data_IF_010303733935
#
_entry.id   IF_010303733935
#
_cell.length_a   1.000
_cell.length_b   1.000
_cell.length_c   1.000
_cell.angle_alpha   90.00
_cell.angle_beta   90.00
_cell.angle_gamma   90.00
#
_symmetry.space_group_name_H-M   'P 1'
#
loop_
_entity.id
_entity.type
_entity.pdbx_description
1 polymer ?
#
# COMPACT_ATOMS: atom_id res chain seq x y z
N UNK A 1 -22.15 44.61 -0.69
CA UNK A 1 -21.31 43.50 0.08
C UNK A 1 -21.98 42.05 -0.70
N UNK A 2 -20.13 41.76 -1.13
CA UNK A 2 -20.53 40.26 -2.13
C UNK A 2 -20.27 39.08 -1.04
N UNK A 3 -20.84 38.16 -0.73
CA UNK A 3 -20.85 36.95 -0.03
C UNK A 3 -19.33 36.18 -0.25
N UNK A 4 -18.13 36.42 -0.02
CA UNK A 4 -16.95 35.28 -0.53
C UNK A 4 -17.36 33.87 -0.21
N UNK A 5 -18.32 33.23 -0.49
CA UNK A 5 -18.53 31.58 -0.54
C UNK A 5 -17.84 31.08 -1.96
N UNK A 6 -16.91 30.29 -1.29
CA UNK A 6 -16.53 29.07 -2.04
C UNK A 6 -15.36 29.20 -2.36
N UNK A 7 -13.74 29.52 -1.85
CA UNK A 7 -12.64 29.07 -2.65
C UNK A 7 -12.19 27.53 -2.06
N UNK A 8 -12.63 26.91 -2.89
CA UNK A 8 -11.89 25.42 -3.48
C UNK A 8 -11.84 24.54 -2.19
N UNK A 9 -13.38 23.86 -1.85
CA UNK A 9 -13.57 22.70 -1.65
C UNK A 9 -12.89 21.52 -2.44
N UNK A 10 -12.67 21.74 -3.43
CA UNK A 10 -11.78 20.41 -4.63
C UNK A 10 -10.65 20.33 -4.39
N UNK A 11 -9.83 21.07 -3.87
CA UNK A 11 -8.47 20.69 -3.08
C UNK A 11 -8.13 19.30 -2.45
N UNK A 12 -8.84 18.75 -1.63
CA UNK A 12 -9.03 17.59 -0.99
C UNK A 12 -9.28 16.78 -1.96
N UNK A 13 -8.64 16.57 -2.82
CA UNK A 13 -9.03 14.67 -3.26
C UNK A 13 -9.41 14.09 -2.77
N UNK A 14 -8.84 14.12 -1.82
CA UNK A 14 -8.76 12.60 -0.79
C UNK A 14 -9.03 13.36 0.62
N UNK A 15 -10.02 11.69 1.65
CA UNK A 15 -10.00 12.70 2.79
C UNK A 15 -8.73 12.37 4.05
N UNK A 16 -8.32 13.03 4.64
CA UNK A 16 -7.15 12.92 5.31
C UNK A 16 -7.05 11.73 6.23
N UNK A 17 -8.30 10.83 6.01
CA UNK A 17 -8.00 9.59 7.13
C UNK A 17 -7.66 8.60 6.24
N UNK A 18 -8.25 8.50 5.07
CA UNK A 18 -8.25 7.55 4.04
C UNK A 18 -6.93 6.72 4.44
N UNK A 19 -5.46 7.51 3.93
CA UNK A 19 -4.07 6.80 4.20
C UNK A 19 -4.33 6.15 4.79
N UNK A 20 -4.51 6.02 6.13
CA UNK A 20 -4.74 5.66 7.78
C UNK A 20 -5.46 4.71 7.56
N UNK A 21 -6.58 4.60 7.05
CA UNK A 21 -8.03 3.36 6.87
C UNK A 21 -7.04 2.38 6.21
N UNK A 22 -6.91 2.64 4.87
CA UNK A 22 -6.02 1.96 4.13
C UNK A 22 -4.86 1.21 5.19
N UNK A 23 -4.28 2.11 5.71
CA UNK A 23 -3.09 1.27 6.17
C UNK A 23 -3.55 0.03 7.10
N UNK A 24 -4.66 0.45 7.54
CA UNK A 24 -5.41 -0.48 8.55
C UNK A 24 -5.81 -2.12 8.05
N UNK A 25 -6.07 -1.95 6.84
CA UNK A 25 -7.23 -2.74 6.01
C UNK A 25 -5.96 -3.29 5.51
N UNK A 26 -4.25 -2.78 5.45
CA UNK A 26 -3.75 -3.47 4.52
C UNK A 26 -2.96 -4.18 5.52
N UNK A 27 -2.79 -4.20 6.77
CA UNK A 27 -1.95 -4.77 7.95
C UNK A 27 -2.63 -6.01 8.51
N UNK A 28 -4.47 -5.98 8.61
CA UNK A 28 -4.86 -6.60 8.61
C UNK A 28 -5.37 -7.91 7.90
N UNK A 29 -5.06 -7.23 6.35
CA UNK A 29 -5.40 -8.75 5.66
C UNK A 29 -3.71 -9.63 5.56
N UNK A 30 -2.46 -8.30 5.44
CA UNK A 30 -1.29 -9.19 5.39
C UNK A 30 -1.12 -9.79 7.05
N UNK A 31 -1.73 -9.56 7.82
CA UNK A 31 -1.60 -10.26 8.94
C UNK A 31 -2.37 -11.74 8.86
N UNK A 32 -3.50 -11.68 8.12
CA UNK A 32 -4.31 -12.91 7.83
C UNK A 32 -3.73 -13.83 7.26
N UNK A 33 -2.97 -13.14 6.24
CA UNK A 33 -1.97 -14.10 5.36
C UNK A 33 -0.84 -14.57 6.03
N UNK A 34 -0.51 -13.88 6.92
CA UNK A 34 0.53 -13.96 7.65
C UNK A 34 0.37 -15.51 8.42
N UNK A 35 -0.65 -15.08 9.25
CA UNK A 35 -1.13 -16.68 10.16
C UNK A 35 -1.63 -17.62 8.66
N UNK A 36 -2.38 -17.61 8.04
CA UNK A 36 -2.60 -18.56 6.82
C UNK A 36 -1.60 -19.26 6.27
N UNK A 37 -0.67 -18.95 6.17
CA UNK A 37 0.52 -18.93 5.67
C UNK A 37 1.87 -19.54 6.72
N UNK A 38 1.46 -19.02 8.04
CA UNK A 38 2.78 -19.71 9.03
C UNK A 38 2.57 -21.08 9.28
N UNK A 39 1.50 -22.17 9.15
CA UNK A 39 2.24 -23.23 9.35
C UNK A 39 2.81 -24.03 8.17
N UNK A 40 2.41 -23.77 6.99
CA UNK A 40 3.17 -24.08 5.64
C UNK A 40 4.66 -23.68 5.47
N UNK A 41 5.39 -22.75 6.13
CA UNK A 41 6.69 -21.99 6.73
C UNK A 41 7.34 -23.09 7.56
N UNK A 42 6.57 -23.44 8.47
CA UNK A 42 7.17 -24.00 9.66
C UNK A 42 7.22 -25.64 9.07
N UNK A 43 7.16 -26.08 7.91
CA UNK A 43 7.14 -27.84 7.85
C UNK A 43 8.30 -27.78 7.22
N UNK A 44 8.93 -29.34 7.86
CA UNK A 44 10.11 -29.59 7.66
C UNK A 44 11.00 -29.46 6.25
N UNK A 45 9.72 -29.64 4.64
CA UNK A 45 10.60 -29.44 3.56
C UNK A 45 10.57 -28.40 2.87
N UNK A 46 10.26 -27.42 3.92
CA UNK A 46 9.87 -26.04 2.90
C UNK A 46 11.51 -25.05 3.23
N UNK A 47 12.34 -24.66 1.76
CA UNK A 47 13.94 -23.88 1.93
C UNK A 47 13.43 -22.95 2.84
N UNK A 48 14.82 -22.96 3.14
CA UNK A 48 14.45 -20.91 3.72
C UNK A 48 14.91 -19.72 2.64
N UNK A 49 14.57 -20.26 1.22
CA UNK A 49 14.51 -19.15 0.64
C UNK A 49 13.09 -18.96 0.26
N UNK A 50 12.03 -19.77 0.88
CA UNK A 50 10.47 -19.26 0.64
C UNK A 50 10.51 -17.96 2.04
N UNK A 51 11.76 -17.59 2.83
CA UNK A 51 11.19 -16.79 3.37
C UNK A 51 11.81 -15.73 2.61
N UNK A 52 12.72 -15.62 1.76
CA UNK A 52 12.86 -14.43 1.03
C UNK A 52 12.01 -14.07 0.02
N UNK A 53 10.97 -15.21 -0.52
CA UNK A 53 9.77 -14.74 -1.35
C UNK A 53 8.72 -13.93 -0.48
N UNK A 54 8.50 -14.31 0.91
CA UNK A 54 7.58 -13.71 2.06
C UNK A 54 8.06 -12.43 2.87
N UNK A 55 9.28 -12.14 3.10
CA UNK A 55 9.86 -11.51 3.76
C UNK A 55 9.59 -10.11 3.71
N UNK A 56 9.97 -9.95 2.39
CA UNK A 56 9.48 -8.39 2.02
C UNK A 56 7.93 -7.97 2.11
N UNK A 57 7.41 -9.10 2.20
CA UNK A 57 5.87 -8.40 2.13
C UNK A 57 5.42 -8.65 3.83
N UNK A 58 6.16 -9.18 4.05
CA UNK A 58 5.49 -8.64 5.85
C UNK A 58 6.62 -7.31 6.80
N UNK A 59 7.68 -7.02 6.00
CA UNK A 59 8.34 -5.80 6.01
C UNK A 59 7.52 -4.59 5.65
N UNK A 60 6.72 -4.80 4.42
CA UNK A 60 6.00 -3.89 3.99
C UNK A 60 4.57 -3.97 4.74
N UNK A 61 4.00 -4.95 5.17
CA UNK A 61 2.85 -5.51 6.54
C UNK A 61 3.52 -4.62 8.41
N UNK A 62 4.50 -4.40 8.33
CA UNK A 62 4.95 -3.34 9.60
C UNK A 62 5.04 -2.40 9.27
N UNK A 63 5.39 -1.94 8.10
CA UNK A 63 5.18 -0.60 7.42
C UNK A 63 3.56 -0.16 7.93
N UNK A 64 2.32 -0.57 7.27
CA UNK A 64 1.65 -0.39 7.40
C UNK A 64 0.91 -0.13 8.92
N UNK A 65 1.42 -0.91 9.77
CA UNK A 65 0.97 -1.28 11.27
C UNK A 65 1.43 -0.17 11.85
N UNK A 66 2.67 0.26 11.52
CA UNK A 66 3.53 1.95 11.77
C UNK A 66 2.22 2.50 11.29
N UNK A 67 1.63 2.80 9.98
CA UNK A 67 1.24 3.83 9.76
C UNK A 67 -0.19 3.69 10.23
N UNK A 68 -0.66 2.60 10.46
CA UNK A 68 -2.07 2.66 11.36
C UNK A 68 -2.25 3.27 12.90
N UNK A 69 -0.86 3.36 13.45
CA UNK A 69 -1.35 3.67 14.81
C UNK A 69 -0.35 4.79 15.14
N UNK A 70 0.38 5.16 14.06
CA UNK A 70 1.14 6.56 14.14
C UNK A 70 1.02 7.12 12.52
N UNK A 71 1.72 8.74 13.37
CA UNK A 71 1.93 9.61 12.12
C UNK A 71 3.32 10.04 11.75
N UNK A 72 4.49 8.80 11.02
CA UNK A 72 5.21 8.87 11.02
C UNK A 72 5.73 10.37 9.58
N UNK A 73 7.06 10.63 9.89
CA UNK A 73 7.30 11.85 8.76
C UNK A 73 6.58 11.34 7.26
N UNK A 74 6.65 12.42 6.40
CA UNK A 74 6.04 12.34 4.82
C UNK A 74 6.65 11.49 4.06
N UNK A 75 7.98 11.27 4.14
CA UNK A 75 9.16 10.84 3.47
C UNK A 75 8.88 9.43 4.01
N UNK A 76 8.66 8.57 4.90
CA UNK A 76 8.22 7.57 5.48
C UNK A 76 7.24 7.04 5.07
N UNK A 77 6.14 7.65 5.16
CA UNK A 77 5.06 7.38 4.61
C UNK A 77 4.88 7.00 3.20
N UNK A 78 5.19 7.83 2.18
CA UNK A 78 5.31 7.69 0.98
C UNK A 78 6.48 6.52 0.32
N UNK A 79 7.37 6.37 1.23
CA UNK A 79 8.47 5.08 0.96
C UNK A 79 7.50 3.89 1.75
N UNK A 80 6.85 3.95 2.97
CA UNK A 80 5.78 2.28 3.17
C UNK A 80 4.85 2.16 2.04
N UNK A 81 4.14 3.25 1.59
CA UNK A 81 3.69 3.21 0.03
C UNK A 81 4.13 2.77 -1.17
N UNK A 82 5.08 3.15 -1.47
CA UNK A 82 6.29 3.19 -2.45
C UNK A 82 7.12 1.82 -2.38
N UNK A 83 7.25 1.00 -1.10
CA UNK A 83 7.45 -0.20 -0.92
C UNK A 83 6.94 -0.72 -1.21
N UNK A 84 5.82 -1.11 -0.95
CA UNK A 84 4.17 -1.99 -0.99
C UNK A 84 4.39 -1.91 -2.52
N UNK A 85 3.85 -0.35 -3.26
CA UNK A 85 3.71 -1.17 -4.56
C UNK A 85 4.51 -1.85 -5.35
N UNK A 86 5.75 -1.86 -4.58
CA UNK A 86 7.17 -2.83 -5.56
C UNK A 86 7.10 -4.05 -5.22
N UNK A 87 6.50 -4.56 -3.57
CA UNK A 87 6.74 -5.82 -3.65
C UNK A 87 5.00 -6.77 -4.07
N UNK A 88 4.08 -5.63 -3.77
CA UNK A 88 2.43 -6.43 -4.08
C UNK A 88 2.57 -6.19 -5.61
N UNK A 89 2.92 -4.96 -6.62
CA UNK A 89 2.91 -5.39 -7.58
C UNK A 89 3.87 -6.22 -8.54
N UNK A 90 5.28 -6.78 -7.72
CA UNK A 90 5.83 -7.90 -8.48
C UNK A 90 4.85 -8.91 -8.33
N UNK A 91 4.76 -9.12 -6.99
CA UNK A 91 3.49 -11.02 -6.85
C UNK A 91 2.66 -10.59 -7.99
N UNK A 92 2.21 -9.41 -8.06
CA UNK A 92 0.50 -9.15 -9.16
C UNK A 92 0.88 -9.40 -10.40
N UNK A 93 2.36 -8.77 -10.90
CA UNK A 93 2.94 -9.24 -12.47
C UNK A 93 3.08 -10.59 -12.29
N UNK A 94 4.00 -11.36 -11.18
CA UNK A 94 4.51 -12.36 -11.64
C UNK A 94 2.91 -13.46 -11.94
N UNK A 95 2.14 -13.15 -11.29
CA UNK A 95 0.72 -13.66 -10.95
C UNK A 95 0.38 -13.95 -12.34
N UNK A 96 -0.06 -12.64 -13.09
CA UNK A 96 -0.91 -12.40 -14.23
C UNK A 96 0.11 -13.19 -15.27
N UNK A 97 1.68 -13.14 -15.18
CA UNK A 97 2.49 -13.69 -16.02
C UNK A 97 2.53 -15.03 -16.10
N UNK A 98 2.26 -16.22 -14.78
CA UNK A 98 1.62 -17.50 -14.82
C UNK A 98 0.45 -17.48 -15.19
N UNK A 99 -0.26 -16.78 -15.00
CA UNK A 99 -1.54 -17.08 -15.54
C UNK A 99 -1.89 -16.81 -17.31
N UNK A 100 -0.84 -16.09 -18.01
CA UNK A 100 -0.64 -15.72 -19.57
C UNK A 100 0.08 -16.95 -19.97
N UNK A 101 1.16 -17.92 -19.24
CA UNK A 101 1.63 -18.58 -19.89
C UNK A 101 0.62 -19.92 -19.79
N UNK A 102 -0.01 -20.03 -18.38
CA UNK A 102 -1.50 -21.20 -18.80
C UNK A 102 -1.97 -21.28 -19.82
N UNK A 103 -2.87 -20.27 -19.85
CA UNK A 103 -3.73 -19.86 -21.02
C UNK A 103 -3.02 -20.31 -22.05
N UNK A 104 -2.12 -19.75 -22.50
CA UNK A 104 -0.85 -19.90 -23.85
C UNK A 104 -0.29 -20.96 -24.09
N UNK A 105 -0.24 -22.29 -22.39
CA UNK A 105 -0.26 -23.56 -22.94
C UNK A 105 -1.40 -24.46 -23.19
N UNK A 106 -2.84 -23.97 -22.85
CA UNK A 106 -4.09 -24.44 -23.09
C UNK A 106 -4.59 -25.16 -21.51
N UNK A 107 -3.87 -24.92 -20.69
CA UNK A 107 -4.62 -25.64 -19.09
C UNK A 107 -5.75 -24.59 -18.74
N UNK A 108 -6.44 -25.54 -17.78
CA UNK A 108 -7.27 -24.52 -17.31
C UNK A 108 -6.92 -23.70 -16.26
N UNK A 109 -7.43 -22.70 -15.94
CA UNK A 109 -6.56 -21.37 -14.82
C UNK A 109 -7.23 -22.18 -13.33
N UNK A 110 -6.55 -22.36 -12.64
CA UNK A 110 -6.88 -23.49 -11.12
C UNK A 110 -6.07 -22.21 -10.24
N UNK A 111 -5.93 -20.83 -10.51
CA UNK A 111 -5.54 -20.43 -9.59
C UNK A 111 -6.78 -19.79 -8.58
N UNK A 112 -6.50 -19.34 -7.39
CA UNK A 112 -7.77 -18.93 -6.47
C UNK A 112 -7.85 -17.47 -6.85
N UNK A 113 -8.93 -17.06 -6.98
CA UNK A 113 -9.65 -15.83 -7.11
C UNK A 113 -9.45 -14.76 -6.27
N UNK A 114 -9.63 -15.33 -5.23
CA UNK A 114 -9.34 -14.47 -3.75
C UNK A 114 -7.63 -13.97 -3.75
N UNK A 115 -7.02 -14.94 -4.59
CA UNK A 115 -5.45 -15.17 -4.04
C UNK A 115 -5.00 -13.06 -5.43
N UNK A 116 -5.44 -13.58 -6.47
CA UNK A 116 -5.48 -12.76 -7.20
C UNK A 116 -5.85 -11.19 -7.34
N UNK A 117 -7.08 -11.02 -6.62
CA UNK A 117 -8.05 -9.86 -6.23
C UNK A 117 -7.30 -9.16 -4.97
N UNK A 118 -6.56 -9.99 -3.85
CA UNK A 118 -5.93 -9.31 -3.11
C UNK A 118 -4.64 -8.69 -3.15
N UNK A 119 -3.72 -9.35 -4.07
CA UNK A 119 -2.96 -8.66 -4.60
C UNK A 119 -2.80 -7.03 -5.66
N UNK A 120 -4.01 -7.49 -6.81
CA UNK A 120 -4.68 -6.37 -6.99
C UNK A 120 -4.45 -5.36 -6.01
N UNK A 121 -6.07 -5.46 -4.86
CA UNK A 121 -6.47 -4.62 -3.50
C UNK A 121 -5.23 -3.59 -3.28
N UNK A 122 -3.92 -4.83 -2.72
CA UNK A 122 -3.25 -4.55 -2.09
C UNK A 122 -2.23 -3.18 -2.79
N UNK A 123 -2.09 -3.61 -4.12
CA UNK A 123 -1.24 -2.65 -5.33
C UNK A 123 -1.70 -1.52 -5.32
N UNK A 124 -3.63 -1.66 -5.67
CA UNK A 124 -3.84 -0.26 -6.04
C UNK A 124 -4.06 0.22 -4.99
N UNK A 125 -4.53 -0.38 -3.64
CA UNK A 125 -4.49 0.71 -2.30
C UNK A 125 -3.00 1.20 -2.19
N UNK A 126 -2.31 1.06 -2.31
CA UNK A 126 -1.13 1.55 -2.17
C UNK A 126 -0.60 2.20 -3.32
N UNK A 127 -1.01 2.47 -4.25
CA UNK A 127 -1.00 3.42 -5.17
C UNK A 127 -1.82 4.79 -4.93
N UNK A 128 -3.25 4.16 -4.44
CA UNK A 128 -3.66 5.50 -4.00
C UNK A 128 -4.14 6.30 -2.35
N UNK A 129 -2.98 5.16 -1.29
CA UNK A 129 -2.18 5.81 -0.47
C UNK A 129 -0.70 6.79 -0.49
N UNK A 130 0.03 6.51 -1.38
CA UNK A 130 1.19 7.29 -2.02
C UNK A 130 0.36 8.33 -2.69
N UNK A 131 -0.54 8.34 -3.70
CA UNK A 131 -1.66 9.62 -4.10
C UNK A 131 -1.80 10.35 -3.07
N UNK A 132 -2.62 9.87 -1.88
CA UNK A 132 -3.09 10.79 -0.84
C UNK A 132 -2.36 11.30 -0.13
N UNK A 133 -0.54 11.01 0.12
CA UNK A 133 0.33 11.80 0.54
C UNK A 133 0.98 12.64 -0.36
N UNK A 134 0.29 13.06 -1.11
CA UNK A 134 0.48 14.62 -2.13
C UNK A 134 1.24 15.50 -1.16
N UNK A 135 1.81 16.56 -2.26
CA UNK A 135 2.21 18.24 -1.87
C UNK A 135 1.23 18.74 -1.09
N UNK A 136 0.98 18.77 0.28
CA UNK A 136 0.55 19.65 0.69
C UNK A 136 1.02 20.99 0.73
N UNK A 137 0.20 22.13 0.00
CA UNK A 137 0.76 23.16 -0.16
C UNK A 137 1.96 23.63 1.02
N UNK A 138 3.16 24.26 0.29
CA UNK A 138 4.41 24.84 1.34
C UNK A 138 3.58 25.60 2.81
N UNK A 139 4.02 25.02 3.90
CA UNK A 139 4.27 25.74 5.17
C UNK A 139 4.37 27.25 4.84
N UNK A 140 3.72 27.96 5.46
CA UNK A 140 3.93 29.57 5.00
C UNK A 140 5.13 30.07 5.10
N UNK A 141 5.76 30.24 4.60
CA UNK A 141 7.13 30.66 4.63
C UNK A 141 7.12 31.72 5.52
N UNK A 142 8.39 31.34 7.03
CA UNK A 142 8.88 31.99 7.96
C UNK A 142 9.01 33.59 7.16
N UNK A 143 9.28 33.85 5.65
CA UNK A 143 9.37 35.41 5.33
C UNK A 143 8.20 36.03 5.50
N UNK A 144 7.19 35.40 5.58
CA UNK A 144 5.97 35.64 5.55
C UNK A 144 5.89 36.91 6.70
N UNK A 145 5.74 36.05 7.72
CA UNK A 145 6.04 36.54 9.28
C UNK A 145 6.88 37.09 9.77
N UNK A 146 8.02 37.46 8.85
CA UNK A 146 9.16 38.66 9.50
C UNK A 146 8.67 39.60 8.48
N UNK A 147 7.57 40.16 7.43
CA UNK A 147 7.29 41.08 6.48
C UNK A 147 5.81 42.01 7.18
N UNK A 148 5.38 41.59 8.53
CA UNK A 148 4.19 41.94 8.98
C UNK A 148 5.37 42.49 10.74
N UNK A 149 6.34 42.84 10.85
CA UNK A 149 7.14 43.16 11.93
C UNK A 149 7.95 44.46 11.26
#
# INVERSE_FOLDING_TARGET
MMSATSVNDHDKLLPPWLPRLLAVLLALGGCFWGLLLSPWIFRPGVSPAAISGFGPGYLVTLGYIVRSVSTPPLIARRLIWAGSIMVQGSWLVWIVWAIFEQVLAGHTLNEPVLFVAWWLFATATSVVGLLAEGPKQAEPDVRDRMREV
#
